data_IF_592438760076
#
_entry.id   IF_592438760076
#
_cell.length_a   1.000
_cell.length_b   1.000
_cell.length_c   1.000
_cell.angle_alpha   90.00
_cell.angle_beta   90.00
_cell.angle_gamma   90.00
#
_symmetry.space_group_name_H-M   'P 1'
#
loop_
_entity.id
_entity.type
_entity.pdbx_description
1 polymer ?
#
# COMPACT_ATOMS: atom_id res chain seq x y z
N UNK A 1 -29.42 13.74 23.28
CA UNK A 1 -28.34 14.25 22.87
C UNK A 1 -27.29 13.35 21.92
N UNK A 2 -27.62 13.98 20.78
CA UNK A 2 -26.94 12.70 19.28
C UNK A 2 -25.75 13.19 19.65
N UNK A 3 -24.61 12.16 19.91
CA UNK A 3 -23.19 12.61 20.40
C UNK A 3 -22.77 11.90 18.47
N UNK A 4 -22.10 13.45 18.11
CA UNK A 4 -21.88 13.74 16.71
C UNK A 4 -20.42 13.16 17.07
N UNK A 5 -20.21 11.91 16.68
CA UNK A 5 -18.98 11.15 16.84
C UNK A 5 -17.98 12.09 15.17
N UNK A 6 -17.03 12.43 16.27
CA UNK A 6 -15.61 12.87 15.13
C UNK A 6 -15.69 12.85 13.94
N UNK A 7 -15.39 14.71 14.15
CA UNK A 7 -15.00 15.07 12.84
C UNK A 7 -13.45 14.45 12.12
N UNK A 8 -13.68 13.76 11.39
CA UNK A 8 -12.13 13.47 10.96
C UNK A 8 -11.54 14.39 10.37
N UNK A 9 -9.81 14.52 10.96
CA UNK A 9 -9.68 15.56 10.91
C UNK A 9 -8.22 15.15 9.37
N UNK A 10 -8.31 15.79 8.61
CA UNK A 10 -7.78 15.07 7.12
C UNK A 10 -6.14 15.25 7.60
N UNK A 11 -5.39 15.37 8.64
CA UNK A 11 -3.71 15.57 8.63
C UNK A 11 -3.39 14.31 9.30
N UNK A 12 -4.19 13.42 9.93
CA UNK A 12 -3.51 12.44 10.76
C UNK A 12 -3.46 11.39 10.23
N UNK A 13 -4.04 11.14 9.05
CA UNK A 13 -4.72 9.94 7.88
C UNK A 13 -2.92 9.61 7.21
N UNK A 14 -2.53 10.73 6.74
CA UNK A 14 -1.97 11.02 5.67
C UNK A 14 -0.21 10.08 5.97
N UNK A 15 0.20 10.59 7.15
CA UNK A 15 1.28 9.92 8.14
C UNK A 15 1.09 8.64 8.09
N UNK A 16 -0.13 8.32 8.86
CA UNK A 16 -0.45 7.04 9.05
C UNK A 16 -0.83 6.25 7.83
N UNK A 17 -1.32 6.65 6.87
CA UNK A 17 -1.14 5.93 5.01
C UNK A 17 0.03 5.50 4.73
N UNK A 18 0.64 7.17 4.46
CA UNK A 18 2.27 5.48 4.04
C UNK A 18 3.02 5.09 4.47
N UNK A 19 3.04 4.75 6.15
CA UNK A 19 3.30 3.95 6.59
C UNK A 19 2.35 2.38 6.33
N UNK A 20 1.28 2.70 5.82
CA UNK A 20 0.34 1.69 5.50
C UNK A 20 0.87 0.76 4.18
N UNK A 21 1.78 1.99 3.16
CA UNK A 21 1.89 1.34 2.21
C UNK A 21 3.33 0.67 2.50
N UNK A 22 4.36 1.28 3.18
CA UNK A 22 5.58 0.24 3.42
C UNK A 22 5.13 -1.14 4.20
N UNK A 23 4.02 -1.18 4.76
CA UNK A 23 3.74 -2.60 5.81
C UNK A 23 3.24 -3.29 4.18
N UNK A 24 2.17 -2.75 3.29
CA UNK A 24 1.75 -3.88 2.27
C UNK A 24 2.62 -3.89 1.37
N UNK A 25 3.55 -3.38 1.34
CA UNK A 25 4.91 -3.42 0.12
C UNK A 25 5.45 -4.72 0.73
N UNK A 26 5.53 -4.70 2.17
CA UNK A 26 6.34 -5.87 2.96
C UNK A 26 6.07 -7.26 2.71
N UNK A 27 4.40 -6.93 3.25
CA UNK A 27 3.44 -8.28 2.88
C UNK A 27 3.78 -8.52 1.29
N UNK A 28 3.58 -7.87 0.32
CA UNK A 28 3.30 -8.06 -0.90
C UNK A 28 4.68 -9.05 -1.30
N UNK A 29 5.91 -8.49 -0.67
CA UNK A 29 7.38 -9.15 -0.85
C UNK A 29 7.29 -10.51 -0.08
N UNK A 30 6.65 -10.78 1.00
CA UNK A 30 6.91 -11.69 1.68
C UNK A 30 5.76 -13.04 1.06
N UNK A 31 4.62 -12.41 0.80
CA UNK A 31 3.67 -13.22 -0.38
C UNK A 31 4.33 -13.97 -1.78
N UNK A 32 5.20 -13.19 -2.09
CA UNK A 32 6.24 -13.24 -3.34
C UNK A 32 6.92 -14.63 -3.00
N UNK A 33 7.23 -14.35 -2.33
CA UNK A 33 8.48 -15.56 -1.44
C UNK A 33 7.89 -16.95 -0.87
N UNK A 34 6.69 -16.78 -0.46
CA UNK A 34 6.01 -17.74 -0.29
C UNK A 34 5.07 -18.36 -1.74
N UNK A 35 5.01 -17.56 -2.87
CA UNK A 35 4.88 -18.33 -4.33
C UNK A 35 3.23 -17.72 -4.31
N UNK A 36 2.59 -17.05 -3.47
CA UNK A 36 1.06 -16.97 -2.99
C UNK A 36 1.12 -14.91 -3.74
N UNK A 37 1.21 -15.80 -5.10
CA UNK A 37 1.14 -14.56 -6.14
C UNK A 37 -0.62 -13.40 -6.11
N UNK A 38 -1.31 -14.33 -5.62
CA UNK A 38 -2.56 -13.24 -5.96
C UNK A 38 -2.85 -12.42 -5.02
N UNK A 39 -2.10 -12.91 -3.41
CA UNK A 39 -2.06 -11.81 -1.86
C UNK A 39 -0.91 -10.89 -2.33
N UNK A 40 0.11 -11.22 -3.27
CA UNK A 40 1.01 -10.28 -3.23
C UNK A 40 0.84 -9.46 -3.78
N UNK A 41 -0.01 -9.59 -5.45
CA UNK A 41 -0.73 -8.84 -6.33
C UNK A 41 -1.67 -8.23 -5.47
N UNK A 42 -2.30 -7.77 -4.61
CA UNK A 42 -3.32 -7.27 -3.92
C UNK A 42 -2.44 -5.93 -3.11
N UNK A 43 -1.25 -6.96 -2.05
CA UNK A 43 -0.99 -5.88 -1.09
C UNK A 43 0.17 -4.78 -1.78
N UNK A 44 1.02 -5.26 -3.15
CA UNK A 44 1.76 -4.42 -3.75
C UNK A 44 0.81 -3.35 -4.60
N UNK A 45 -0.28 -3.64 -5.36
CA UNK A 45 -1.01 -2.74 -5.89
C UNK A 45 -1.82 -1.51 -4.47
N UNK A 46 -2.41 -2.04 -3.76
CA UNK A 46 -2.41 -1.15 -2.59
C UNK A 46 -1.57 -0.38 -2.56
N UNK A 47 -0.31 -0.73 -2.05
CA UNK A 47 0.88 0.12 -1.84
C UNK A 47 1.38 1.05 -2.66
N UNK A 48 1.35 0.76 -4.36
CA UNK A 48 1.26 1.32 -5.11
C UNK A 48 0.40 2.40 -5.26
N UNK A 49 -0.81 2.30 -4.97
CA UNK A 49 -1.87 3.35 -4.92
C UNK A 49 -1.30 4.51 -4.03
N UNK A 50 -0.92 4.34 -2.65
CA UNK A 50 -0.74 4.99 -2.12
C UNK A 50 0.77 6.28 -2.26
N UNK A 51 1.77 5.16 -2.72
CA UNK A 51 2.89 5.89 -3.01
C UNK A 51 2.53 6.60 -4.25
N UNK A 52 1.49 6.47 -5.22
CA UNK A 52 1.19 7.48 -6.23
C UNK A 52 0.53 8.12 -5.64
N UNK A 53 -0.54 8.55 -4.35
CA UNK A 53 -1.08 9.58 -3.76
C UNK A 53 -0.24 10.67 -3.23
N UNK A 54 1.25 10.18 -2.37
CA UNK A 54 2.03 10.75 -2.12
C UNK A 54 3.20 11.06 -2.92
N UNK A 55 3.28 11.12 -4.40
CA UNK A 55 4.37 10.90 -5.58
C UNK A 55 5.27 10.57 -5.13
N UNK A 56 5.60 9.24 -4.58
CA UNK A 56 6.67 8.79 -4.44
C UNK A 56 7.14 7.97 -5.43
N UNK A 57 7.75 8.35 -6.07
CA UNK A 57 8.54 7.79 -6.98
C UNK A 57 9.24 6.35 -7.21
N UNK A 58 10.45 6.82 -6.16
CA UNK A 58 11.23 5.40 -5.61
C UNK A 58 10.45 4.35 -5.32
N UNK A 59 9.52 4.45 -4.30
CA UNK A 59 8.63 3.02 -3.89
C UNK A 59 7.53 2.72 -4.70
N UNK A 60 7.08 3.69 -5.33
CA UNK A 60 6.15 3.29 -6.58
C UNK A 60 6.74 2.46 -7.21
N UNK A 61 7.56 2.77 -8.01
CA UNK A 61 8.71 1.86 -9.28
C UNK A 61 8.79 0.51 -8.86
N UNK A 62 9.21 0.66 -7.45
CA UNK A 62 9.40 -0.99 -6.69
C UNK A 62 8.37 -1.67 -6.94
N UNK A 63 7.55 -1.27 -6.61
CA UNK A 63 6.01 -1.61 -6.13
C UNK A 63 5.39 -1.85 -7.98
N UNK A 64 5.55 -1.29 -8.65
CA UNK A 64 5.23 -1.61 -9.94
C UNK A 64 6.00 -2.60 -10.68
N UNK A 65 7.59 -2.91 -10.51
CA UNK A 65 8.51 -3.50 -11.13
C UNK A 65 8.27 -4.90 -10.71
N UNK A 66 8.03 -4.89 -8.95
CA UNK A 66 7.29 -6.56 -8.66
C UNK A 66 5.85 -6.55 -8.91
N UNK A 67 5.26 -5.88 -9.66
CA UNK A 67 3.94 -6.34 -10.01
C UNK A 67 4.21 -6.93 -11.41
N UNK A 68 5.09 -6.64 -12.05
CA UNK A 68 5.20 -6.89 -13.77
C UNK A 68 6.12 -8.14 -13.42
N UNK A 69 6.80 -8.60 -12.52
CA UNK A 69 7.36 -9.89 -12.33
C UNK A 69 6.45 -11.14 -11.80
N UNK A 70 5.26 -10.81 -11.35
CA UNK A 70 4.31 -11.65 -10.98
C UNK A 70 3.61 -12.57 -12.40
N UNK A 71 3.94 -13.89 -12.55
CA UNK A 71 3.02 -14.57 -13.42
C UNK A 71 1.61 -14.49 -13.69
N UNK A 72 1.18 -14.72 -14.89
CA UNK A 72 -0.52 -14.18 -14.87
C UNK A 72 -1.57 -15.19 -13.93
#
# INVERSE_FOLDING_TARGET
MKCRVAQRSPKIESGDRYSQALTYHTLGTLALAEENYPEARVNLQTALEIYVEYKDEYWGAIAREALERLPE
#
